data_IF_784527743424
#
_entry.id   IF_784527743424
#
_cell.length_a   1.000
_cell.length_b   1.000
_cell.length_c   1.000
_cell.angle_alpha   90.00
_cell.angle_beta   90.00
_cell.angle_gamma   90.00
#
_symmetry.space_group_name_H-M   'P 1'
#
loop_
_entity.id
_entity.type
_entity.pdbx_description
1 polymer ?
#
# COMPACT_ATOMS: atom_id res chain seq x y z
N UNK A 1 8.76 14.82 19.95
CA UNK A 1 7.54 14.34 19.67
C UNK A 1 8.00 13.96 18.09
N UNK A 2 7.90 12.29 17.68
CA UNK A 2 8.13 11.31 17.20
C UNK A 2 7.30 10.96 16.20
N UNK A 3 6.91 10.88 14.84
CA UNK A 3 5.83 10.60 14.38
C UNK A 3 6.35 9.65 13.05
N UNK A 4 6.22 8.53 13.10
CA UNK A 4 6.60 7.29 12.50
C UNK A 4 6.01 7.24 11.37
N UNK A 5 6.42 6.98 10.06
CA UNK A 5 6.01 6.82 8.19
C UNK A 5 6.21 5.05 8.69
N UNK A 6 5.51 4.31 8.21
CA UNK A 6 5.90 2.81 7.64
C UNK A 6 5.14 2.96 5.83
N UNK A 7 5.93 2.56 5.25
CA UNK A 7 5.89 2.32 3.96
C UNK A 7 5.50 0.81 3.63
N UNK A 8 4.38 0.93 2.88
CA UNK A 8 3.53 -0.38 2.80
C UNK A 8 3.05 -0.44 1.18
N UNK A 9 3.66 -2.09 0.52
CA UNK A 9 2.93 -2.48 -0.71
C UNK A 9 2.43 -3.52 -0.80
N UNK A 10 1.33 -3.76 -1.48
CA UNK A 10 -0.04 -4.46 -1.02
C UNK A 10 -0.10 -5.05 -2.48
N UNK A 11 0.02 -6.32 -2.86
CA UNK A 11 -0.42 -6.41 -4.12
C UNK A 11 -1.67 -7.62 -4.12
N UNK A 12 -2.05 -7.68 -5.14
CA UNK A 12 -3.59 -8.16 -5.40
C UNK A 12 -3.73 -9.16 -6.44
N UNK A 13 -4.19 -10.37 -6.03
CA UNK A 13 -4.47 -10.77 -7.20
C UNK A 13 -6.06 -11.60 -7.46
N UNK A 14 -6.03 -12.11 -8.45
CA UNK A 14 -7.72 -12.39 -9.38
C UNK A 14 -7.20 -13.88 -8.59
N UNK A 15 -8.75 -14.31 -8.06
CA UNK A 15 -9.30 -15.61 -8.19
C UNK A 15 -10.78 -15.87 -8.69
N UNK A 16 -11.18 -16.55 -9.34
CA UNK A 16 -12.54 -16.70 -9.33
C UNK A 16 -13.38 -15.42 -10.10
N UNK A 17 -12.90 -14.35 -10.37
CA UNK A 17 -13.31 -13.23 -10.35
C UNK A 17 -13.33 -12.11 -9.63
N UNK A 18 -12.72 -12.29 -8.66
CA UNK A 18 -12.47 -11.50 -7.11
C UNK A 18 -10.90 -11.51 -6.82
N UNK A 19 -10.70 -9.93 -6.22
CA UNK A 19 -9.60 -9.44 -6.13
C UNK A 19 -9.15 -9.89 -4.55
N UNK A 20 -8.13 -10.59 -4.59
CA UNK A 20 -7.48 -11.04 -3.18
C UNK A 20 -6.23 -10.56 -2.70
N UNK A 21 -6.20 -9.47 -1.45
CA UNK A 21 -4.96 -9.40 -0.75
C UNK A 21 -4.57 -9.94 -0.63
N UNK A 22 -3.13 -9.52 -0.72
CA UNK A 22 -1.67 -10.47 -0.61
C UNK A 22 -1.40 -9.78 0.59
N UNK A 23 -0.91 -10.74 1.94
CA UNK A 23 -0.24 -9.47 2.86
C UNK A 23 0.76 -8.33 2.64
N UNK A 24 0.54 -7.26 3.17
CA UNK A 24 1.54 -5.91 2.70
C UNK A 24 2.31 -6.32 3.49
N UNK A 25 3.75 -5.50 2.70
CA UNK A 25 5.08 -6.18 2.59
C UNK A 25 5.36 -4.82 3.20
N UNK A 26 6.52 -4.39 4.39
CA UNK A 26 7.29 -2.94 4.93
C UNK A 26 7.80 -2.80 4.20
N UNK A 27 8.63 -1.56 3.82
CA UNK A 27 9.26 -1.14 3.35
C UNK A 27 10.25 -0.08 3.95
N UNK A 28 11.55 0.23 3.56
CA UNK A 28 12.32 0.93 4.65
C UNK A 28 12.13 2.83 3.40
N UNK A 29 11.99 2.54 2.68
CA UNK A 29 11.51 4.03 1.86
C UNK A 29 10.93 4.33 1.03
N UNK A 30 10.07 5.15 0.63
CA UNK A 30 9.21 5.23 -0.30
C UNK A 30 9.70 4.56 -1.91
N UNK A 31 10.87 4.97 -1.97
CA UNK A 31 11.76 4.58 -3.13
C UNK A 31 11.73 2.91 -3.03
N UNK A 32 11.65 2.37 -2.14
CA UNK A 32 12.12 1.21 -2.13
C UNK A 32 10.58 0.58 -2.46
N UNK A 33 9.31 0.92 -1.63
CA UNK A 33 8.21 0.34 -1.80
C UNK A 33 7.55 0.67 -3.40
N UNK A 34 7.93 1.58 -3.83
CA UNK A 34 7.42 2.00 -5.13
C UNK A 34 8.18 1.17 -6.02
N UNK A 35 9.87 0.68 -5.90
CA UNK A 35 10.28 -0.32 -6.90
C UNK A 35 9.81 -1.39 -6.96
N UNK A 36 9.69 -2.18 -5.40
CA UNK A 36 8.94 -2.95 -4.89
C UNK A 36 7.19 -3.24 -5.54
N UNK A 37 6.51 -2.52 -5.66
CA UNK A 37 5.07 -2.25 -6.11
C UNK A 37 5.70 -2.03 -7.73
N UNK A 38 6.56 -1.60 -8.42
CA UNK A 38 6.67 -1.80 -9.92
C UNK A 38 7.15 -3.17 -10.15
N UNK A 39 7.76 -3.71 -9.32
CA UNK A 39 8.24 -4.68 -9.52
C UNK A 39 7.18 -6.11 -9.47
N UNK A 40 6.15 -6.07 -8.59
CA UNK A 40 5.17 -6.95 -7.97
C UNK A 40 3.68 -6.98 -9.24
N UNK A 41 3.96 -5.32 -10.17
CA UNK A 41 2.49 -5.13 -10.89
C UNK A 41 3.13 -6.08 -12.34
N UNK A 42 4.53 -6.61 -12.37
CA UNK A 42 4.69 -7.40 -13.82
C UNK A 42 3.98 -9.00 -13.13
N UNK A 43 3.63 -9.29 -12.12
CA UNK A 43 2.79 -10.73 -12.01
C UNK A 43 2.02 -10.53 -10.99
N UNK A 44 1.29 -9.63 -10.72
CA UNK A 44 -0.03 -9.44 -10.32
C UNK A 44 -1.12 -8.57 -10.73
N UNK A 45 -2.23 -8.60 -10.46
CA UNK A 45 -3.00 -8.20 -11.14
C UNK A 45 -3.82 -6.86 -10.91
N UNK A 46 -3.00 -6.42 -9.66
CA UNK A 46 -3.27 -4.90 -8.98
C UNK A 46 -2.05 -4.86 -8.09
N UNK A 47 -1.44 -3.54 -7.64
CA UNK A 47 -0.56 -3.04 -6.63
C UNK A 47 -0.34 -2.23 -6.48
N UNK A 48 -0.37 -1.63 -5.18
CA UNK A 48 -0.72 -0.19 -3.95
C UNK A 48 0.67 -0.27 -3.32
N UNK A 49 1.16 1.34 -3.34
CA UNK A 49 2.35 1.18 -2.15
C UNK A 49 1.42 2.68 -1.55
N UNK A 50 1.39 2.42 -0.12
CA UNK A 50 0.96 3.40 1.04
C UNK A 50 1.94 3.79 1.68
N UNK A 51 1.80 4.77 2.98
CA UNK A 51 2.19 4.96 3.77
C UNK A 51 1.29 5.30 4.71
N UNK A 52 1.88 4.74 5.67
CA UNK A 52 0.69 5.34 7.27
C UNK A 52 1.78 5.81 8.21
N UNK A 53 1.19 6.72 8.63
CA UNK A 53 1.55 8.06 9.95
C UNK A 53 1.27 7.25 11.21
N UNK A 54 1.94 6.87 11.91
CA UNK A 54 1.76 7.22 13.47
C UNK A 54 2.89 8.01 14.45
N UNK A 55 1.82 8.60 15.58
CA UNK A 55 2.81 8.68 16.39
C UNK A 55 2.74 7.78 17.73
N UNK A 56 3.86 7.05 18.02
CA UNK A 56 4.16 6.16 19.19
C UNK A 56 3.89 6.53 20.59
N UNK A 57 4.09 8.20 20.78
CA UNK A 57 3.67 8.83 22.20
C UNK A 57 2.40 8.69 22.43
N UNK A 58 1.20 9.45 21.65
CA UNK A 58 0.23 8.79 21.43
C UNK A 58 -0.94 7.79 21.36
N UNK A 59 -0.49 7.06 20.65
CA UNK A 59 -0.92 5.83 20.08
C UNK A 59 -1.71 6.35 18.86
N UNK A 60 -1.35 7.46 18.41
CA UNK A 60 -2.73 8.32 16.89
C UNK A 60 -2.26 7.84 15.41
N UNK A 61 -3.10 7.40 15.23
CA UNK A 61 -2.74 6.91 13.31
C UNK A 61 -3.26 7.99 12.27
N UNK A 62 -2.86 8.16 11.65
CA UNK A 62 -3.70 8.60 10.33
C UNK A 62 -5.18 8.07 9.68
N UNK A 63 -6.19 8.23 10.29
CA UNK A 63 -7.33 7.73 9.25
C UNK A 63 -7.13 6.81 8.08
N UNK A 64 -6.52 7.76 7.26
CA UNK A 64 -6.77 7.16 5.44
C UNK A 64 -4.79 7.28 5.52
N UNK A 65 -4.16 5.90 4.91
CA UNK A 65 -3.15 5.76 4.46
C UNK A 65 -3.12 7.03 3.05
N UNK A 66 -1.46 7.30 2.78
CA UNK A 66 -1.72 8.29 1.72
C UNK A 66 -1.16 7.60 0.55
N UNK A 67 -1.34 7.37 -0.76
CA UNK A 67 -1.51 6.46 -1.81
C UNK A 67 -0.43 7.57 -2.62
N UNK A 68 0.93 6.69 -2.63
CA UNK A 68 1.55 7.27 -3.58
C UNK A 68 2.35 6.67 -5.01
N UNK A 69 1.53 5.07 -5.38
CA UNK A 69 1.53 4.67 -6.44
C UNK A 69 0.21 3.37 -6.65
N UNK A 70 0.01 3.32 -7.67
CA UNK A 70 -1.32 2.38 -7.77
C UNK A 70 -0.84 1.81 -9.39
N UNK A 71 -1.05 0.47 -9.44
CA UNK A 71 -0.96 -0.05 -10.77
C UNK A 71 -2.04 -1.58 -10.75
N UNK A 72 -2.64 -1.50 -11.93
CA UNK A 72 -3.50 -2.63 -12.52
C UNK A 72 -4.67 -2.22 -11.85
N UNK A 73 -5.43 -3.41 -11.88
CA UNK A 73 -6.66 -3.54 -10.56
C UNK A 73 -6.50 -3.34 -9.22
N UNK A 74 -8.14 -2.94 -9.20
CA UNK A 74 -7.69 -2.32 -7.29
C UNK A 74 -9.14 -2.72 -6.70
N UNK A 75 -9.48 -2.59 -5.76
CA UNK A 75 -10.85 -2.54 -4.90
C UNK A 75 -10.97 -1.54 -4.76
N UNK A 76 -12.57 -1.13 -5.13
CA UNK A 76 -12.97 0.25 -5.37
C UNK A 76 -12.95 1.52 -4.09
N UNK A 77 -12.70 1.00 -2.94
CA UNK A 77 -12.20 1.43 -1.92
C UNK A 77 -11.16 2.15 -1.73
N UNK A 78 -9.98 1.32 -2.39
CA UNK A 78 -8.89 2.14 -3.08
C UNK A 78 -8.97 3.04 -4.32
N UNK A 79 -9.30 2.70 -5.34
CA UNK A 79 -9.51 3.08 -6.09
C UNK A 79 -10.25 5.01 -6.09
N UNK A 80 -11.26 4.71 -5.35
CA UNK A 80 -11.90 6.38 -4.15
C UNK A 80 -10.86 7.07 -3.83
N UNK A 81 -9.79 7.06 -3.03
CA UNK A 81 -9.01 7.24 -2.82
C UNK A 81 -8.34 8.36 -3.28
N UNK A 82 -7.88 9.33 -2.67
CA UNK A 82 -7.31 10.89 -3.31
C UNK A 82 -5.68 10.64 -3.72
#
# INVERSE_FOLDING_TARGET
MTRESTFLVQAFNSKGGRLKPNPPVACKSADGARRAAERLSLSHVGVIAFTVTSDPDTGDYDDQPTIFYRAGRLPVEFDSMP
#
